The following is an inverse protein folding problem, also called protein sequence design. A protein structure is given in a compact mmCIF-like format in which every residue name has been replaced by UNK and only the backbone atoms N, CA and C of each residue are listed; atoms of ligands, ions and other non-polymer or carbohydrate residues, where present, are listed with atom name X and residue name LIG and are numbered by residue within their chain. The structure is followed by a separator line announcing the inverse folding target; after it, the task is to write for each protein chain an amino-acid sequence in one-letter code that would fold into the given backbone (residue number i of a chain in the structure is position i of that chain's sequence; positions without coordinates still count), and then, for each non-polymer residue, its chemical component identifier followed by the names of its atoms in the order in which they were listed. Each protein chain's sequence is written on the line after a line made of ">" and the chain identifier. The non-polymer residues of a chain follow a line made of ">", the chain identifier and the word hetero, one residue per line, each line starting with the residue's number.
data_IF_680537759579
#
_entry.id   IF_680537759579
#
_cell.length_a   1.000
_cell.length_b   1.000
_cell.length_c   1.000
_cell.angle_alpha   90.00
_cell.angle_beta   90.00
_cell.angle_gamma   90.00
#
_symmetry.space_group_name_H-M   'P 1'
#
loop_
_entity.id
_entity.type
_entity.pdbx_description
1 polymer ?
#
# COMPACT_ATOMS: atom_id res chain seq x y z
N UNK A 1 -74.63 40.31 14.22
CA UNK A 1 -74.17 42.62 14.32
C UNK A 1 -72.56 42.02 13.61
N UNK A 2 -72.31 42.91 12.66
CA UNK A 2 -72.76 44.29 11.63
C UNK A 2 -71.17 44.69 13.23
N UNK A 3 -69.96 44.95 12.23
CA UNK A 3 -69.65 45.52 11.43
C UNK A 3 -67.96 45.44 11.05
N UNK A 4 -67.96 45.54 9.73
CA UNK A 4 -66.32 46.12 9.04
C UNK A 4 -66.27 47.88 8.76
N UNK A 5 -65.31 48.34 8.76
CA UNK A 5 -63.65 48.51 8.76
C UNK A 5 -63.21 50.15 8.61
N UNK A 6 -61.86 50.57 9.29
CA UNK A 6 -61.31 51.34 8.41
C UNK A 6 -60.26 51.04 8.03
N UNK A 7 -59.93 51.12 6.55
CA UNK A 7 -58.91 51.46 6.02
C UNK A 7 -58.14 52.17 5.78
N UNK A 8 -56.33 51.81 5.80
CA UNK A 8 -55.18 52.74 5.35
C UNK A 8 -54.66 51.70 4.75
N UNK A 9 -54.09 51.20 3.56
CA UNK A 9 -53.27 52.24 2.33
C UNK A 9 -51.61 51.76 2.74
N UNK A 10 -51.07 50.83 2.55
CA UNK A 10 -50.92 50.53 0.80
C UNK A 10 -49.53 50.01 0.31
N UNK A 11 -49.55 49.67 -0.95
CA UNK A 11 -47.91 49.47 -1.35
C UNK A 11 -47.70 47.55 -1.56
N UNK A 12 -48.04 46.98 -2.33
CA UNK A 12 -47.61 46.09 -2.58
C UNK A 12 -46.03 46.17 -3.02
N UNK A 13 -44.73 45.88 -2.80
CA UNK A 13 -43.49 45.90 -3.56
C UNK A 13 -43.15 44.48 -2.92
N UNK A 14 -43.12 43.35 -3.58
CA UNK A 14 -42.53 42.12 -3.95
C UNK A 14 -41.12 42.52 -4.39
N UNK A 15 -40.30 42.51 -3.38
CA UNK A 15 -38.51 42.70 -4.18
C UNK A 15 -38.06 40.70 -3.76
N UNK A 16 -38.44 40.40 -4.93
CA UNK A 16 -37.36 39.02 -5.30
C UNK A 16 -36.24 39.78 -5.27
N UNK A 17 -35.43 39.56 -4.28
CA UNK A 17 -34.15 39.67 -4.51
C UNK A 17 -33.31 38.14 -4.79
N UNK A 18 -32.46 38.20 -6.60
CA UNK A 18 -31.87 37.79 -6.55
C UNK A 18 -30.72 37.67 -6.11
N UNK A 19 -30.21 36.52 -4.54
CA UNK A 19 -28.85 36.14 -4.37
C UNK A 19 -28.26 35.87 -5.22
N UNK A 20 -27.26 36.57 -6.28
CA UNK A 20 -26.25 36.46 -7.05
C UNK A 20 -24.82 35.47 -6.09
N UNK A 21 -25.25 34.41 -5.97
CA UNK A 21 -23.92 33.52 -5.53
C UNK A 21 -23.05 33.47 -6.86
N UNK A 22 -22.34 34.83 -6.41
CA UNK A 22 -20.86 35.19 -6.67
C UNK A 22 -19.64 34.09 -6.77
N UNK A 23 -19.65 32.91 -7.17
CA UNK A 23 -18.24 31.83 -7.06
C UNK A 23 -17.00 32.63 -6.94
N UNK A 24 -16.96 33.18 -5.16
CA UNK A 24 -15.12 33.22 -4.70
C UNK A 24 -14.56 32.29 -5.74
N UNK A 25 -14.01 32.56 -6.85
CA UNK A 25 -12.71 31.88 -7.19
C UNK A 25 -11.66 31.66 -6.32
N UNK A 26 -11.78 30.65 -4.91
CA UNK A 26 -10.52 30.84 -3.75
C UNK A 26 -9.40 30.87 -4.05
N UNK A 27 -9.10 31.82 -4.03
CA UNK A 27 -6.84 32.42 -4.11
C UNK A 27 -6.45 31.59 -3.14
N UNK A 28 -5.77 31.05 -4.23
CA UNK A 28 -4.73 29.73 -3.67
C UNK A 28 -3.77 30.40 -2.12
N UNK A 29 -3.77 30.02 -0.86
CA UNK A 29 -2.81 30.55 -0.25
C UNK A 29 -1.51 30.45 -0.43
N UNK A 30 -0.61 31.25 -0.16
CA UNK A 30 0.56 30.96 -0.63
C UNK A 30 1.36 29.87 0.30
N UNK A 31 2.03 28.98 -0.45
CA UNK A 31 2.86 27.91 0.48
C UNK A 31 3.44 28.30 1.98
N UNK A 32 3.17 27.64 2.63
CA UNK A 32 4.46 27.99 4.14
C UNK A 32 5.77 27.56 3.71
N UNK A 33 6.66 28.52 3.82
CA UNK A 33 8.17 28.14 3.77
C UNK A 33 8.85 28.17 5.15
N UNK A 34 9.54 27.01 4.93
CA UNK A 34 10.14 25.95 5.71
C UNK A 34 12.06 26.10 5.62
N UNK A 35 12.33 26.88 6.77
CA UNK A 35 13.84 27.05 7.06
C UNK A 35 14.56 25.56 7.15
N UNK A 36 16.08 25.67 5.99
CA UNK A 36 16.96 24.78 5.99
C UNK A 36 16.93 23.97 7.54
N UNK A 37 16.99 22.82 7.82
CA UNK A 37 17.33 22.02 8.48
C UNK A 37 17.82 20.55 8.36
N UNK A 38 18.72 19.96 9.27
CA UNK A 38 19.23 18.72 9.15
C UNK A 38 18.46 18.02 10.46
N UNK A 39 18.36 16.65 9.67
CA UNK A 39 17.35 15.67 10.09
C UNK A 39 18.15 14.31 10.70
N UNK A 40 18.75 14.33 12.25
CA UNK A 40 19.61 13.15 12.61
C UNK A 40 18.64 12.14 12.45
N UNK A 41 19.58 10.95 12.32
CA UNK A 41 18.86 9.27 12.85
C UNK A 41 18.75 9.53 14.26
N UNK A 42 17.19 8.86 14.52
CA UNK A 42 16.58 9.30 15.79
C UNK A 42 17.53 8.41 16.92
N UNK A 43 17.17 8.47 18.08
CA UNK A 43 18.56 7.68 19.25
C UNK A 43 17.67 6.84 19.74
N UNK A 44 16.45 6.48 19.61
CA UNK A 44 15.50 5.73 20.13
C UNK A 44 15.01 4.57 19.31
N UNK A 45 15.82 4.32 18.23
CA UNK A 45 15.81 2.99 17.42
C UNK A 45 16.82 2.13 17.85
N UNK A 46 16.56 0.89 17.19
CA UNK A 46 18.01 0.21 17.07
C UNK A 46 18.93 0.25 16.36
N UNK A 47 20.41 -0.33 16.59
CA UNK A 47 21.47 -0.06 15.84
C UNK A 47 21.15 -0.46 14.04
N UNK A 48 20.52 -1.51 14.03
CA UNK A 48 20.00 -2.32 12.60
C UNK A 48 19.18 -1.34 12.01
N UNK A 49 18.04 -0.82 12.49
CA UNK A 49 17.36 0.43 12.13
C UNK A 49 17.90 1.88 12.17
N UNK A 50 18.61 2.09 12.81
CA UNK A 50 19.76 3.19 12.75
C UNK A 50 20.41 3.26 11.13
N UNK A 51 20.91 1.70 11.09
CA UNK A 51 21.93 1.64 9.88
C UNK A 51 21.31 2.34 8.44
N UNK A 52 19.87 1.55 8.40
CA UNK A 52 18.88 1.67 7.43
C UNK A 52 18.53 3.63 7.09
N UNK A 53 18.52 3.56 8.42
CA UNK A 53 17.68 5.33 8.60
C UNK A 53 18.62 5.96 7.95
N UNK A 54 19.95 6.04 8.50
CA UNK A 54 20.83 6.78 8.19
C UNK A 54 21.89 6.39 6.81
N UNK A 55 21.58 5.28 6.44
CA UNK A 55 21.54 5.35 4.45
C UNK A 55 22.00 6.81 3.42
N UNK A 56 22.58 6.75 2.65
CA UNK A 56 22.79 7.34 1.81
C UNK A 56 21.14 7.30 0.96
N UNK A 57 21.02 8.31 0.32
CA UNK A 57 19.89 8.24 -0.84
C UNK A 57 20.42 6.84 -1.75
N UNK A 58 19.60 6.26 -2.02
CA UNK A 58 19.63 4.73 -2.77
C UNK A 58 20.33 5.35 -4.44
N UNK A 59 21.09 4.82 -4.80
CA UNK A 59 21.79 5.73 -6.27
C UNK A 59 21.21 5.45 -7.29
N UNK A 60 19.80 5.20 -7.71
CA UNK A 60 19.74 5.24 -8.76
C UNK A 60 18.24 5.81 -8.78
N UNK A 61 17.88 6.31 -7.31
CA UNK A 61 16.66 7.04 -7.02
C UNK A 61 15.99 8.08 -8.52
N UNK A 62 17.09 8.61 -8.94
CA UNK A 62 17.07 9.42 -10.29
C UNK A 62 16.97 9.03 -11.67
N UNK A 63 17.24 7.40 -11.90
CA UNK A 63 17.51 6.69 -13.15
C UNK A 63 15.63 6.86 -13.50
N UNK A 64 15.47 7.64 -14.83
CA UNK A 64 14.43 7.49 -15.25
C UNK A 64 13.81 6.84 -16.35
N UNK A 65 13.76 5.20 -16.39
CA UNK A 65 13.43 4.89 -17.66
C UNK A 65 11.90 5.06 -18.01
N UNK A 66 11.28 5.23 -19.11
CA UNK A 66 10.14 5.44 -19.62
C UNK A 66 9.30 4.62 -20.36
N UNK A 67 10.29 3.44 -20.49
CA UNK A 67 9.48 1.90 -21.29
C UNK A 67 9.82 0.67 -20.74
N UNK A 68 9.02 -0.16 -20.26
CA UNK A 68 9.34 -1.19 -20.17
C UNK A 68 10.78 -2.06 -20.50
N UNK A 69 10.94 -1.72 -21.58
CA UNK A 69 12.53 -2.42 -22.04
C UNK A 69 13.24 -1.60 -21.84
N UNK A 70 13.12 -0.52 -20.62
CA UNK A 70 14.39 0.05 -20.26
C UNK A 70 14.18 0.01 -18.70
N UNK A 71 13.20 -0.17 -18.62
CA UNK A 71 13.35 -0.90 -16.98
C UNK A 71 13.95 -2.20 -16.65
N UNK A 72 13.99 -3.17 -17.56
CA UNK A 72 14.42 -4.52 -17.83
C UNK A 72 15.39 -5.01 -17.23
N UNK A 73 16.56 -3.87 -17.99
CA UNK A 73 17.78 -4.10 -16.88
C UNK A 73 18.08 -3.86 -15.46
N UNK A 74 17.38 -3.04 -15.02
CA UNK A 74 16.94 -2.42 -13.44
C UNK A 74 16.53 -3.36 -13.01
N UNK A 75 15.34 -4.00 -13.33
CA UNK A 75 14.77 -4.55 -12.83
C UNK A 75 15.66 -6.70 -12.40
N UNK A 76 16.22 -6.60 -13.43
CA UNK A 76 16.92 -7.71 -13.64
C UNK A 76 18.19 -7.57 -12.37
N UNK A 77 18.93 -6.91 -12.12
CA UNK A 77 19.88 -6.23 -11.92
C UNK A 77 20.27 -6.32 -10.34
N UNK A 78 18.31 -5.53 -9.85
CA UNK A 78 17.93 -5.32 -8.44
C UNK A 78 17.32 -6.99 -8.05
N UNK A 79 16.94 -7.68 -8.43
CA UNK A 79 16.69 -8.75 -8.44
C UNK A 79 17.77 -9.93 -8.40
N UNK A 80 18.24 -9.81 -9.06
CA UNK A 80 20.05 -10.67 -8.96
C UNK A 80 20.74 -9.89 -7.37
N UNK A 81 20.35 -8.67 -7.37
CA UNK A 81 21.17 -8.59 -6.07
C UNK A 81 20.16 -9.28 -4.68
N UNK A 82 19.09 -9.27 -4.54
CA UNK A 82 18.41 -9.26 -3.69
C UNK A 82 18.02 -11.16 -3.72
N UNK A 83 17.89 -11.80 -4.70
CA UNK A 83 18.49 -12.91 -4.60
C UNK A 83 19.03 -13.82 -3.92
N UNK A 84 20.63 -13.20 -4.01
CA UNK A 84 22.05 -13.39 -2.98
C UNK A 84 21.58 -13.26 -1.54
N UNK A 85 20.41 -12.69 -0.85
CA UNK A 85 20.07 -12.45 0.48
C UNK A 85 19.32 -12.99 0.63
N UNK A 86 18.24 -14.04 -0.26
CA UNK A 86 16.94 -15.04 0.19
C UNK A 86 17.25 -15.81 0.88
N UNK A 87 18.74 -17.29 0.37
CA UNK A 87 18.76 -17.93 1.37
C UNK A 87 19.18 -17.48 2.66
N UNK A 88 20.05 -16.74 2.83
CA UNK A 88 20.17 -16.59 4.32
C UNK A 88 18.91 -15.84 4.84
N UNK A 89 17.88 -15.36 4.34
CA UNK A 89 16.92 -14.89 5.17
C UNK A 89 16.01 -16.48 5.45
N UNK A 90 16.18 -17.21 4.70
CA UNK A 90 15.03 -19.00 4.63
C UNK A 90 15.52 -19.55 5.38
N UNK A 91 16.91 -19.22 5.91
CA UNK A 91 17.97 -20.10 7.09
C UNK A 91 17.41 -19.48 8.02
N UNK A 92 17.65 -18.11 8.36
CA UNK A 92 17.26 -17.74 9.71
C UNK A 92 16.20 -17.87 10.49
N UNK A 93 15.15 -17.24 9.39
CA UNK A 93 13.46 -17.43 9.74
C UNK A 93 12.95 -18.98 9.45
N UNK A 94 14.15 -19.69 9.20
CA UNK A 94 13.31 -21.59 9.25
C UNK A 94 11.97 -21.46 8.17
N UNK A 95 11.94 -20.50 6.85
CA UNK A 95 10.85 -20.31 6.27
C UNK A 95 10.99 -21.94 4.90
N UNK A 96 10.80 -22.33 4.37
CA UNK A 96 10.62 -23.28 3.11
C UNK A 96 9.66 -22.39 2.24
N UNK A 97 10.75 -22.27 1.32
CA UNK A 97 9.58 -21.52 0.12
C UNK A 97 9.43 -23.10 -1.30
N UNK A 98 8.66 -22.70 -1.93
CA UNK A 98 7.85 -24.04 -3.37
C UNK A 98 7.66 -23.18 -4.09
N UNK A 99 8.35 -22.93 -5.31
CA UNK A 99 7.54 -22.27 -6.41
C UNK A 99 6.62 -23.47 -7.27
N UNK A 100 5.73 -22.78 -7.52
CA UNK A 100 4.80 -23.29 -8.25
C UNK A 100 3.63 -22.20 -8.89
N UNK A 101 2.95 -23.04 -9.36
CA UNK A 101 1.79 -22.29 -10.96
C UNK A 101 0.03 -22.40 -10.13
N UNK A 102 -0.12 -21.37 -10.03
CA UNK A 102 -1.73 -20.82 -9.74
C UNK A 102 -2.31 -20.61 -10.30
N UNK A 103 -3.33 -21.50 -11.13
CA UNK A 103 -4.25 -21.19 -12.58
C UNK A 103 -3.60 -20.34 -14.00
N UNK A 104 -2.19 -20.80 -13.94
CA UNK A 104 -1.21 -20.29 -15.09
C UNK A 104 -0.56 -18.89 -14.54
N UNK A 105 -1.23 -18.70 -13.44
CA UNK A 105 0.21 -17.30 -12.49
C UNK A 105 1.23 -18.50 -11.59
N UNK A 106 2.44 -17.52 -11.73
CA UNK A 106 3.77 -17.51 -11.38
C UNK A 106 3.70 -17.39 -9.84
N UNK A 107 3.96 -18.15 -8.87
CA UNK A 107 3.60 -18.12 -7.25
C UNK A 107 4.41 -19.09 -6.21
N UNK A 108 4.94 -18.50 -5.04
CA UNK A 108 5.68 -19.43 -4.25
C UNK A 108 4.71 -19.81 -3.45
N UNK A 109 4.56 -20.76 -2.60
CA UNK A 109 4.26 -21.12 -1.14
C UNK A 109 5.63 -20.80 -0.55
N UNK A 110 5.10 -20.33 0.18
CA UNK A 110 6.15 -20.17 1.81
C UNK A 110 5.63 -21.04 2.97
N UNK A 111 6.07 -21.80 3.72
CA UNK A 111 5.84 -22.33 4.96
C UNK A 111 7.28 -22.20 6.33
N UNK A 112 6.84 -21.61 7.03
CA UNK A 112 7.05 -21.96 8.26
C UNK A 112 7.58 -23.32 9.08
N UNK A 113 8.91 -23.74 9.34
CA UNK A 113 9.30 -24.77 9.94
C UNK A 113 7.93 -25.11 11.15
N UNK A 114 7.90 -23.88 11.94
CA UNK A 114 7.15 -24.01 12.93
C UNK A 114 5.62 -23.34 13.27
N UNK A 115 4.26 -23.78 12.52
CA UNK A 115 2.95 -23.59 12.39
C UNK A 115 2.02 -23.54 13.87
N UNK A 116 1.82 -22.91 14.40
CA UNK A 116 0.80 -22.64 15.53
C UNK A 116 -0.43 -23.57 15.04
N UNK A 117 -1.00 -24.29 15.92
CA UNK A 117 -2.60 -25.14 15.62
C UNK A 117 -3.34 -24.17 14.58
N UNK A 118 -3.43 -22.59 15.60
CA UNK A 118 -4.67 -21.94 15.27
C UNK A 118 -4.71 -20.79 14.05
N UNK A 119 -3.03 -21.57 13.12
CA UNK A 119 -2.70 -20.85 11.86
C UNK A 119 -2.62 -21.87 10.89
N UNK A 120 -2.61 -23.25 11.53
CA UNK A 120 -2.99 -23.98 9.91
C UNK A 120 -3.64 -24.22 9.54
N UNK A 121 -5.12 -23.69 9.68
CA UNK A 121 -6.37 -23.28 8.71
C UNK A 121 -6.26 -22.05 8.26
N UNK A 122 -4.91 -21.03 8.27
CA UNK A 122 -5.51 -19.93 7.69
C UNK A 122 -4.23 -19.93 6.75
N UNK A 123 -4.30 -19.17 5.66
CA UNK A 123 -3.98 -18.93 4.41
C UNK A 123 -3.95 -17.22 4.39
N UNK A 124 -2.05 -16.86 4.05
CA UNK A 124 -2.25 -15.44 3.59
C UNK A 124 -2.36 -15.63 1.89
N UNK A 125 -2.37 -14.48 1.08
CA UNK A 125 -1.98 -14.09 -0.05
C UNK A 125 -1.29 -12.73 0.21
N UNK A 126 -0.08 -13.11 -0.76
CA UNK A 126 1.27 -11.30 -0.71
C UNK A 126 1.34 -11.18 -2.00
N UNK A 127 1.35 -9.86 -2.00
CA UNK A 127 1.16 -9.56 -3.31
C UNK A 127 2.69 -8.18 -3.09
N UNK A 128 3.67 -8.52 -3.95
CA UNK A 128 4.77 -8.14 -3.51
C UNK A 128 4.97 -6.43 -3.68
N UNK A 129 5.82 -5.52 -3.27
CA UNK A 129 5.99 -3.96 -4.13
C UNK A 129 6.96 -3.97 -5.29
N UNK A 130 7.46 -2.94 -5.36
CA UNK A 130 8.51 -2.88 -6.81
C UNK A 130 8.23 -1.96 -7.56
N UNK A 131 7.05 -1.07 -7.15
CA UNK A 131 6.87 0.68 -8.25
C UNK A 131 6.43 -0.18 -9.96
N UNK A 132 5.76 -1.46 -9.50
CA UNK A 132 4.97 -2.16 -10.66
C UNK A 132 6.07 -2.91 -11.85
N UNK A 133 6.89 -2.94 -11.33
CA UNK A 133 8.42 -2.98 -12.53
C UNK A 133 9.72 -3.96 -12.21
N UNK A 134 9.99 -3.94 -10.90
CA UNK A 134 10.59 -4.67 -9.66
C UNK A 134 9.94 -5.75 -9.22
N UNK A 135 11.47 -6.50 -8.83
CA UNK A 135 11.18 -7.64 -7.90
C UNK A 135 10.78 -8.82 -8.57
N UNK A 136 10.57 -8.97 -9.41
CA UNK A 136 9.93 -10.35 -10.58
C UNK A 136 10.90 -11.45 -9.61
N UNK A 137 10.22 -12.16 -9.53
CA UNK A 137 10.42 -14.16 -9.06
C UNK A 137 10.80 -13.79 -7.73
N UNK A 138 11.82 -14.40 -7.26
CA UNK A 138 12.20 -14.67 -5.62
C UNK A 138 12.83 -13.13 -5.30
N UNK A 139 12.62 -12.41 -6.12
CA UNK A 139 13.07 -10.63 -5.90
C UNK A 139 12.05 -10.64 -4.94
N UNK A 140 11.21 -11.10 -5.04
CA UNK A 140 9.68 -10.35 -4.41
C UNK A 140 9.46 -11.05 -2.82
N UNK A 141 10.00 -12.14 -2.33
CA UNK A 141 9.57 -12.88 -1.51
C UNK A 141 10.17 -12.57 -0.03
N UNK A 142 10.62 -11.19 0.07
CA UNK A 142 11.42 -10.79 1.45
C UNK A 142 10.27 -10.40 2.66
N UNK A 143 9.50 -9.49 2.08
CA UNK A 143 8.37 -9.49 3.22
C UNK A 143 7.38 -10.53 2.90
N UNK A 144 7.07 -11.32 1.92
CA UNK A 144 6.67 -12.88 2.21
C UNK A 144 7.16 -13.83 3.61
N UNK A 145 8.66 -14.06 3.34
CA UNK A 145 9.40 -14.32 4.44
C UNK A 145 9.50 -14.11 5.48
N UNK A 146 9.28 -12.73 5.71
CA UNK A 146 9.14 -11.95 7.32
C UNK A 146 7.59 -12.37 7.89
N UNK A 147 6.79 -12.01 6.98
CA UNK A 147 5.61 -12.77 7.48
C UNK A 147 5.39 -14.22 7.96
N UNK A 148 5.85 -15.31 7.22
CA UNK A 148 6.10 -16.50 7.15
C UNK A 148 7.40 -16.73 8.58
N UNK A 149 7.89 -16.10 8.78
CA UNK A 149 9.09 -16.33 9.88
C UNK A 149 8.23 -16.01 10.91
N UNK A 150 7.98 -14.75 11.48
CA UNK A 150 7.69 -13.96 12.23
C UNK A 150 6.29 -13.93 12.76
N UNK A 151 5.32 -13.96 11.40
CA UNK A 151 3.84 -14.43 11.80
C UNK A 151 3.38 -15.66 11.88
N UNK A 152 4.17 -16.78 11.51
CA UNK A 152 4.27 -17.77 11.44
C UNK A 152 3.11 -18.52 10.50
N UNK A 153 2.66 -18.13 9.36
CA UNK A 153 1.62 -17.78 8.60
C UNK A 153 1.78 -18.89 7.62
N UNK A 154 1.59 -19.69 6.95
CA UNK A 154 1.19 -20.22 5.46
C UNK A 154 0.73 -18.77 4.27
N UNK A 155 2.01 -19.03 3.42
CA UNK A 155 1.78 -17.31 2.46
C UNK A 155 1.71 -18.12 1.18
N UNK A 156 0.79 -17.19 0.43
CA UNK A 156 1.35 -17.75 -1.05
C UNK A 156 1.62 -16.64 -1.67
N UNK A 157 2.98 -16.34 -2.17
CA UNK A 157 3.09 -14.76 -2.95
C UNK A 157 3.19 -14.80 -4.28
N UNK A 158 2.28 -14.05 -4.80
CA UNK A 158 2.09 -13.61 -5.82
C UNK A 158 3.45 -13.47 -6.54
N UNK A 159 3.66 -13.78 -7.73
CA UNK A 159 4.86 -13.32 -8.78
C UNK A 159 4.37 -12.80 -10.45
N UNK A 160 3.32 -11.91 -10.41
CA UNK A 160 2.50 -11.37 -10.98
C UNK A 160 3.24 -10.89 -12.11
N UNK A 161 2.57 -10.63 -13.56
CA UNK A 161 3.07 -9.70 -14.67
C UNK A 161 3.30 -8.40 -14.67
N UNK A 162 4.85 -7.62 -15.44
CA UNK A 162 5.09 -6.71 -14.97
C UNK A 162 5.75 -6.52 -16.81
N UNK A 163 5.45 -4.83 -16.76
CA UNK A 163 6.22 -5.00 -17.76
C UNK A 163 8.02 -4.68 -18.17
N UNK A 164 8.55 -5.11 -19.35
CA UNK A 164 7.99 -5.03 -20.17
C UNK A 164 6.39 -6.14 -21.22
N UNK A 165 7.02 -7.22 -20.69
CA UNK A 165 5.98 -8.69 -20.27
C UNK A 165 4.68 -8.15 -20.39
N UNK A 166 4.05 -7.51 -19.34
CA UNK A 166 2.65 -7.13 -19.25
C UNK A 166 2.50 -5.53 -18.99
N UNK A 167 1.40 -4.60 -18.95
CA UNK A 167 1.19 -3.42 -18.77
C UNK A 167 -0.53 -3.87 -18.01
N UNK A 168 -0.59 -2.50 -17.09
CA UNK A 168 -2.12 -2.58 -16.87
C UNK A 168 -2.72 -3.07 -17.32
N UNK A 169 -4.47 -4.08 -16.60
CA UNK A 169 -4.20 -4.73 -15.53
C UNK A 169 -3.29 -5.60 -15.47
N UNK A 170 -2.57 -6.16 -15.93
CA UNK A 170 -2.22 -7.31 -16.07
C UNK A 170 -1.82 -7.77 -13.96
N UNK A 171 -0.97 -6.95 -13.41
CA UNK A 171 -0.89 -7.73 -12.04
C UNK A 171 -2.08 -8.02 -11.36
N UNK A 172 -3.39 -7.21 -11.18
CA UNK A 172 -4.31 -7.50 -11.22
C UNK A 172 -5.04 -8.02 -11.21
N UNK A 173 -5.17 -8.65 -12.74
CA UNK A 173 -5.76 -9.94 -13.17
C UNK A 173 -5.04 -11.11 -12.32
N UNK A 174 -3.90 -10.51 -12.65
CA UNK A 174 -2.83 -12.42 -11.87
C UNK A 174 -2.88 -12.50 -10.68
N UNK A 175 -3.40 -11.46 -10.08
CA UNK A 175 -3.46 -11.02 -8.16
C UNK A 175 -5.14 -11.71 -7.80
N UNK A 176 -5.99 -11.43 -8.48
CA UNK A 176 -7.44 -11.50 -8.46
C UNK A 176 -7.68 -13.23 -9.21
N UNK A 177 -6.69 -13.63 -10.08
CA UNK A 177 -6.49 -15.36 -10.46
C UNK A 177 -6.28 -16.14 -8.93
N UNK A 178 -5.20 -15.43 -8.53
CA UNK A 178 -4.81 -16.11 -7.47
C UNK A 178 -5.52 -16.23 -6.14
N UNK A 179 -6.14 -14.99 -6.13
CA UNK A 179 -7.27 -14.70 -4.92
C UNK A 179 -8.14 -16.14 -5.14
N UNK A 180 -8.96 -16.10 -6.59
CA UNK A 180 -9.86 -16.89 -6.62
C UNK A 180 -9.64 -18.54 -6.19
N UNK A 181 -8.59 -18.69 -6.94
CA UNK A 181 -7.73 -20.09 -6.04
C UNK A 181 -7.38 -20.67 -4.85
N UNK A 182 -6.96 -19.56 -4.13
CA UNK A 182 -6.94 -19.42 -2.77
C UNK A 182 -8.41 -19.23 -1.92
N UNK A 183 -8.85 -18.52 -2.43
CA UNK A 183 -10.27 -19.37 -2.06
C UNK A 183 -11.08 -20.34 -1.97
N UNK A 184 -10.55 -21.28 -2.73
CA UNK A 184 -10.79 -22.78 -3.06
C UNK A 184 -9.73 -24.08 -2.13
N UNK A 185 -8.83 -23.13 -1.60
CA UNK A 185 -7.75 -24.11 -0.72
C UNK A 185 -8.06 -23.49 0.90
N UNK A 186 -8.42 -22.44 1.24
CA UNK A 186 -8.75 -22.19 2.57
C UNK A 186 -10.20 -21.61 2.38
N UNK A 187 -11.26 -21.21 3.79
CA UNK A 187 -12.31 -20.44 4.11
C UNK A 187 -11.83 -19.36 3.83
N UNK A 188 -12.46 -18.08 3.26
CA UNK A 188 -11.58 -16.73 3.14
C UNK A 188 -12.06 -16.03 4.53
N UNK A 189 -12.79 -16.86 5.19
CA UNK A 189 -13.27 -15.96 6.82
C UNK A 189 -11.68 -15.80 7.49
N UNK A 190 -10.69 -17.43 6.98
CA UNK A 190 -9.52 -17.48 8.01
C UNK A 190 -8.29 -16.90 6.88
N UNK A 191 -8.62 -16.41 5.90
CA UNK A 191 -7.41 -15.71 5.00
C UNK A 191 -7.24 -13.98 4.83
N UNK A 192 -6.58 -13.50 4.93
CA UNK A 192 -6.23 -12.20 4.75
C UNK A 192 -4.96 -12.13 3.20
N UNK A 193 -5.00 -11.10 2.50
CA UNK A 193 -4.24 -10.33 2.00
C UNK A 193 -3.60 -9.35 2.07
N UNK A 194 -1.80 -9.81 2.24
CA UNK A 194 -0.73 -8.37 2.53
C UNK A 194 -0.06 -7.91 1.52
N UNK A 195 0.77 -6.86 1.54
CA UNK A 195 1.97 -6.15 0.39
C UNK A 195 2.03 -4.99 0.88
N UNK A 196 3.43 -4.25 0.19
CA UNK A 196 3.66 -2.91 0.61
C UNK A 196 4.42 -2.18 -0.42
N UNK A 197 3.91 -1.35 -0.86
CA UNK A 197 4.30 0.14 -1.80
C UNK A 197 3.24 -0.09 -3.02
N UNK A 198 3.17 -0.74 -4.21
CA UNK A 198 2.61 -1.31 -5.25
C UNK A 198 1.68 -2.65 -4.83
N UNK A 199 2.82 -3.30 -4.03
CA UNK A 199 2.21 -4.53 -3.19
C UNK A 199 0.69 -3.79 -2.53
N UNK A 200 0.66 -3.39 -1.69
CA UNK A 200 -0.01 -2.71 -0.38
C UNK A 200 -1.36 -1.84 -1.52
N UNK A 201 -0.89 -1.24 -2.69
CA UNK A 201 -1.94 -0.98 -3.23
C UNK A 201 -2.76 -2.04 -4.34
N UNK A 202 -2.05 -2.98 -4.90
CA UNK A 202 -2.78 -4.17 -5.23
C UNK A 202 -3.74 -4.89 -4.11
N UNK A 203 -3.16 -4.66 -3.11
CA UNK A 203 -3.76 -5.51 -1.90
C UNK A 203 -5.36 -4.69 -1.57
N UNK A 204 -5.08 -3.33 -1.62
CA UNK A 204 -6.68 -2.40 -1.80
C UNK A 204 -7.38 -3.01 -2.92
N UNK A 205 -6.98 -2.32 -3.92
CA UNK A 205 -7.55 -2.86 -5.50
C UNK A 205 -8.10 -4.36 -5.46
N UNK A 206 -7.37 -5.45 -4.89
CA UNK A 206 -8.14 -6.75 -4.76
C UNK A 206 -9.20 -6.51 -4.06
N UNK A 207 -9.27 -5.77 -3.16
CA UNK A 207 -10.77 -5.92 -2.46
C UNK A 207 -11.28 -5.37 -3.10
N UNK A 208 -11.35 -3.97 -3.56
CA UNK A 208 -12.18 -3.21 -5.04
C UNK A 208 -12.89 -3.77 -6.02
N UNK A 209 -12.05 -4.70 -6.32
CA UNK A 209 -12.44 -5.71 -7.27
C UNK A 209 -12.85 -7.03 -7.30
N UNK A 210 -12.36 -7.34 -6.05
CA UNK A 210 -13.31 -8.80 -5.30
C UNK A 210 -15.15 -8.24 -4.90
N UNK A 211 -15.47 -6.61 -4.28
CA UNK A 211 -16.03 -5.97 -4.54
C UNK A 211 -17.27 -6.60 -5.77
N UNK A 212 -16.40 -5.56 -6.82
CA UNK A 212 -17.01 -5.64 -8.32
C UNK A 212 -17.29 -6.19 -8.94
N UNK A 213 -16.82 -7.48 -8.53
CA UNK A 213 -16.94 -9.07 -8.99
C UNK A 213 -17.72 -9.98 -7.80
N UNK A 214 -18.50 -9.67 -6.96
CA UNK A 214 -19.28 -10.32 -6.20
C UNK A 214 -18.55 -11.73 -5.87
N UNK A 215 -17.15 -11.20 -5.58
CA UNK A 215 -15.96 -12.33 -4.97
C UNK A 215 -15.89 -12.40 -3.67
N UNK A 216 -15.77 -13.32 -2.63
CA UNK A 216 -15.69 -13.53 -1.04
C UNK A 216 -14.55 -12.61 -0.81
N UNK A 217 -14.69 -11.51 0.48
CA UNK A 217 -13.57 -10.73 0.55
C UNK A 217 -12.69 -11.68 1.36
N UNK A 218 -11.33 -11.14 1.75
CA UNK A 218 -10.76 -11.74 2.92
C UNK A 218 -10.80 -11.27 4.53
N UNK A 219 -11.14 -12.06 5.39
CA UNK A 219 -11.07 -11.71 6.88
C UNK A 219 -10.73 -9.88 7.25
N UNK A 220 -9.44 -9.86 6.78
CA UNK A 220 -8.75 -9.20 7.15
C UNK A 220 -7.32 -8.84 5.86
N UNK A 221 -6.77 -7.60 6.02
CA UNK A 221 -6.07 -6.56 5.14
C UNK A 221 -4.47 -6.09 5.42
N UNK A 222 -3.53 -6.43 5.23
CA UNK A 222 -2.30 -5.47 5.84
C UNK A 222 -1.78 -4.56 4.82
N UNK A 223 -2.38 -3.55 3.90
CA UNK A 223 -1.26 -2.78 2.89
C UNK A 223 -0.10 -2.09 3.91
N UNK A 224 0.72 -2.18 3.63
CA UNK A 224 2.04 -1.19 4.01
C UNK A 224 2.45 -0.16 2.86
N UNK A 225 2.73 0.86 3.62
CA UNK A 225 3.02 1.80 2.32
C UNK A 225 2.40 2.08 1.16
N UNK A 226 1.30 1.72 0.99
CA UNK A 226 0.76 1.45 -0.04
C UNK A 226 0.53 3.11 -0.95
N UNK A 227 0.84 2.69 -2.47
CA UNK A 227 1.21 3.44 -3.37
C UNK A 227 -0.22 3.74 -3.84
N UNK A 228 -1.37 4.34 -2.99
CA UNK A 228 -2.84 3.99 -2.90
C UNK A 228 -3.04 5.45 -3.81
N UNK A 229 -2.33 6.74 -3.96
CA UNK A 229 -2.24 7.50 -4.86
C UNK A 229 -1.12 7.57 -5.86
N UNK A 230 -1.29 7.93 -7.47
CA UNK A 230 -0.10 7.64 -8.27
C UNK A 230 -0.13 9.53 -8.63
N UNK A 231 -1.24 10.22 -8.21
CA UNK A 231 -1.28 11.64 -8.89
C UNK A 231 -0.42 12.85 -7.51
N UNK A 232 0.10 12.16 -6.73
CA UNK A 232 1.01 13.05 -5.55
C UNK A 232 0.52 13.74 -4.63
N UNK A 233 -0.74 13.25 -4.33
CA UNK A 233 -1.50 14.38 -3.82
C UNK A 233 -0.90 13.73 -2.41
N UNK A 234 -0.52 15.16 -1.32
CA UNK A 234 -0.31 14.70 -0.05
C UNK A 234 0.67 15.74 0.51
N UNK A 235 0.96 15.47 1.77
CA UNK A 235 2.40 16.44 2.28
C UNK A 235 3.70 15.96 2.64
N UNK A 236 3.33 14.94 2.86
CA UNK A 236 4.94 14.27 2.91
C UNK A 236 5.46 14.11 1.48
N UNK A 237 4.81 13.76 0.50
CA UNK A 237 5.48 14.01 -0.67
C UNK A 237 6.43 15.27 -0.93
N UNK A 238 5.87 16.06 -0.11
CA UNK A 238 6.74 17.84 0.16
C UNK A 238 7.84 17.51 1.29
N UNK A 239 7.03 17.42 2.83
CA UNK A 239 7.65 17.23 3.37
C UNK A 239 8.64 15.72 3.76
N UNK A 240 8.62 14.97 3.03
CA UNK A 240 9.77 13.69 3.40
C UNK A 240 10.65 13.67 1.88
N UNK A 241 10.35 14.45 0.92
CA UNK A 241 11.10 14.71 -0.50
C UNK A 241 12.75 14.84 0.39
N UNK A 242 13.58 14.21 -0.24
CA UNK A 242 14.98 14.13 0.31
C UNK A 242 15.32 13.62 1.59
N UNK A 243 14.14 12.92 2.33
CA UNK A 243 14.33 12.24 3.50
C UNK A 243 14.72 11.09 3.57
N UNK A 244 12.99 10.83 2.79
CA UNK A 244 12.90 9.66 2.46
C UNK A 244 13.88 8.99 1.94
N UNK A 245 14.86 8.02 2.02
CA UNK A 245 16.20 7.80 1.70
C UNK A 245 16.02 6.25 0.80
N UNK A 246 14.76 6.02 0.50
CA UNK A 246 14.42 4.65 -0.83
C UNK A 246 13.76 5.42 -1.86
N UNK A 247 12.80 5.92 -2.12
CA UNK A 247 11.74 6.79 -3.14
C UNK A 247 12.61 8.39 -3.20
N UNK A 248 12.99 8.51 -2.50
CA UNK A 248 13.73 10.10 -2.22
C UNK A 248 12.94 11.03 -2.92
N UNK A 249 11.99 10.78 -4.11
CA UNK A 249 11.04 12.05 -5.10
C UNK A 249 9.95 11.77 -5.14
N UNK A 250 9.06 12.63 -4.86
CA UNK A 250 7.63 12.28 -6.11
C UNK A 250 7.94 12.39 -7.37
N UNK A 251 9.09 12.57 -8.03
CA UNK A 251 9.13 12.65 -9.41
C UNK A 251 10.52 11.55 -9.84
N UNK A 252 10.53 10.52 -9.01
CA UNK A 252 11.45 9.84 -9.16
C UNK A 252 11.04 8.61 -9.56
N UNK A 253 12.26 7.40 -9.44
CA UNK A 253 12.08 6.36 -10.70
C UNK A 253 11.01 5.47 -9.94
N UNK A 254 10.24 5.28 -9.03
CA UNK A 254 9.21 4.84 -9.09
C UNK A 254 7.85 5.19 -9.38
N UNK A 255 7.99 6.71 -9.47
CA UNK A 255 6.58 7.57 -10.37
C UNK A 255 6.80 6.72 -11.35
N UNK A 256 7.66 6.93 -12.14
CA UNK A 256 7.94 6.41 -13.73
C UNK A 256 7.67 5.22 -13.90
N UNK A 257 7.96 4.26 -13.16
CA UNK A 257 7.65 2.77 -12.98
C UNK A 257 6.07 2.98 -13.22
N UNK A 258 5.51 3.67 -12.25
CA UNK A 258 3.53 3.70 -12.06
C UNK A 258 3.51 3.96 -13.57
N UNK A 259 3.91 4.92 -13.81
CA UNK A 259 3.30 5.34 -15.33
C UNK A 259 3.57 4.41 -16.27
N UNK A 260 4.58 3.60 -16.66
CA UNK A 260 4.96 2.71 -17.63
C UNK A 260 4.06 1.41 -17.34
N UNK A 261 3.70 0.85 -15.69
CA UNK A 261 2.72 -0.14 -15.73
C UNK A 261 1.20 0.69 -16.27
N UNK A 262 0.89 1.46 -15.64
CA UNK A 262 -0.05 2.90 -15.95
C UNK A 262 -0.52 2.62 -17.49
N UNK A 263 0.25 2.88 -18.31
CA UNK A 263 0.34 2.75 -19.96
C UNK A 263 -0.82 3.85 -20.06
N UNK A 264 -0.75 4.74 -19.95
CA UNK A 264 -1.84 5.87 -20.39
C UNK A 264 -3.00 5.82 -19.95
N UNK A 265 -3.28 5.33 -18.57
CA UNK A 265 -4.96 5.01 -18.47
C UNK A 265 -4.40 6.14 -17.66
N UNK A 266 -5.82 6.33 -16.67
CA UNK A 266 -6.16 7.72 -16.29
C UNK A 266 -5.51 7.16 -14.27
N UNK A 267 -4.29 7.78 -13.79
CA UNK A 267 -3.98 8.12 -12.42
C UNK A 267 -4.80 7.70 -11.67
N UNK A 268 -5.95 8.22 -11.86
CA UNK A 268 -7.05 8.06 -10.87
C UNK A 268 -8.01 7.47 -10.68
N UNK A 269 -7.87 6.33 -11.90
CA UNK A 269 -8.49 4.96 -11.89
C UNK A 269 -8.14 4.32 -10.28
N UNK A 270 -9.50 4.00 -9.96
CA UNK A 270 -9.84 3.21 -8.62
C UNK A 270 -8.76 1.72 -8.41
N UNK A 271 -8.55 1.39 -9.40
CA UNK A 271 -7.52 0.37 -9.69
C UNK A 271 -6.41 0.39 -9.03
N UNK A 272 -5.83 1.62 -9.90
CA UNK A 272 -4.43 1.88 -10.14
C UNK A 272 -4.12 3.28 -8.90
N UNK A 273 -4.98 4.02 -8.87
CA UNK A 273 -5.20 4.85 -7.26
C UNK A 273 -6.07 4.61 -6.39
N UNK A 274 -5.74 3.30 -5.34
CA UNK A 274 -7.06 2.62 -4.81
C UNK A 274 -7.61 4.35 -3.60
N UNK A 275 -7.33 4.97 -3.18
CA UNK A 275 -7.29 5.43 -2.17
C UNK A 275 -8.84 6.37 -2.79
N UNK A 276 -9.32 6.29 -4.48
CA UNK A 276 -10.09 6.77 -5.48
C UNK A 276 -11.16 5.78 -5.33
N UNK A 277 -11.32 4.84 -4.62
CA UNK A 277 -12.13 3.77 -4.75
C UNK A 277 -13.20 3.95 -3.30
N UNK A 278 -14.44 3.05 -3.57
CA UNK A 278 -15.12 2.77 -2.64
C UNK A 278 -14.75 1.98 -1.40
N UNK A 279 -14.89 2.15 0.00
CA UNK A 279 -14.38 1.79 0.41
C UNK A 279 -15.04 0.97 1.83
N UNK A 280 -16.05 1.64 1.79
CA UNK A 280 -17.57 0.81 2.28
C UNK A 280 -17.12 -0.84 2.28
N UNK A 281 -17.59 -1.31 3.51
CA UNK A 281 -17.55 -2.68 3.41
C UNK A 281 -16.43 -3.60 3.15
N UNK A 282 -15.08 -2.64 3.61
CA UNK A 282 -13.99 -3.24 3.14
C UNK A 282 -13.69 -3.87 4.57
N UNK A 283 -12.65 -5.48 4.80
CA UNK A 283 -12.45 -6.05 5.27
C UNK A 283 -11.13 -5.06 6.66
N UNK A 284 -11.57 -5.34 8.28
CA UNK A 284 -10.59 -4.89 9.37
C UNK A 284 -9.16 -4.66 8.26
N UNK A 285 -8.38 -3.51 8.17
CA UNK A 285 -7.03 -3.31 8.13
C UNK A 285 -6.41 -2.22 8.87
N UNK A 286 -5.40 -3.32 8.76
CA UNK A 286 -3.96 -2.87 9.17
C UNK A 286 -3.28 -1.99 8.31
N UNK A 287 -2.81 -0.91 8.70
CA UNK A 287 -1.92 0.13 7.47
C UNK A 287 -0.53 -0.12 8.16
N UNK A 288 0.27 -0.07 7.62
CA UNK A 288 2.11 0.29 8.53
C UNK A 288 2.62 1.43 7.37
N UNK A 289 3.75 2.34 7.98
CA UNK A 289 4.07 3.42 7.32
C UNK A 289 5.27 3.81 8.16
N UNK A 290 5.93 4.65 8.02
CA UNK A 290 7.01 5.82 9.14
C UNK A 290 7.20 7.14 8.44
N UNK A 291 7.11 7.40 9.67
CA UNK A 291 7.71 9.15 10.08
C UNK A 291 8.57 10.10 8.64
N UNK A 292 9.37 9.14 8.22
CA UNK A 292 10.00 9.78 7.19
C UNK A 292 9.96 9.20 5.70
N UNK A 293 8.44 8.32 5.56
CA UNK A 293 8.12 7.76 4.51
C UNK A 293 7.34 9.02 3.78
N UNK A 294 7.87 8.89 2.11
CA UNK A 294 7.14 9.45 0.92
C UNK A 294 5.64 9.31 0.55
N UNK A 295 5.11 7.80 1.31
CA UNK A 295 4.05 7.43 0.74
C UNK A 295 3.36 7.58 2.43
N UNK A 296 3.71 8.52 3.55
CA UNK A 296 2.99 8.77 4.61
C UNK A 296 1.78 9.00 4.42
N UNK A 297 1.43 10.11 3.82
CA UNK A 297 0.12 10.52 3.14
C UNK A 297 -0.61 10.21 2.71
N UNK A 298 -0.46 8.94 1.44
CA UNK A 298 -0.84 8.20 0.72
C UNK A 298 -1.21 6.93 1.64
N UNK A 299 -0.75 6.63 2.87
CA UNK A 299 -1.32 5.58 4.17
C UNK A 299 -2.39 6.32 4.95
N UNK A 300 -1.87 7.32 5.67
CA UNK A 300 -2.96 8.10 6.45
C UNK A 300 -4.43 8.39 5.54
N UNK A 301 -4.02 8.80 4.37
CA UNK A 301 -5.56 9.22 3.68
C UNK A 301 -6.34 7.77 3.63
N UNK A 302 -5.72 7.07 3.12
CA UNK A 302 -6.49 5.49 3.21
C UNK A 302 -7.04 5.03 4.23
N UNK A 303 -6.34 5.26 5.39
CA UNK A 303 -6.84 4.97 6.64
C UNK A 303 -7.55 5.74 7.53
N UNK A 304 -7.90 7.12 7.30
CA UNK A 304 -8.86 8.18 7.13
C UNK A 304 -10.28 7.28 6.33
N UNK A 305 -10.25 7.50 5.05
CA UNK A 305 -11.03 6.81 4.24
C UNK A 305 -11.53 5.74 4.70
N UNK A 306 -10.83 5.15 5.17
CA UNK A 306 -11.19 3.27 5.74
C UNK A 306 -12.71 3.97 6.64
N UNK A 307 -11.84 4.48 7.83
CA UNK A 307 -12.68 4.87 8.86
C UNK A 307 -14.26 5.61 8.95
N UNK A 308 -13.37 6.81 8.12
CA UNK A 308 -15.01 7.84 7.32
C UNK A 308 -16.26 6.58 6.99
N UNK A 309 -15.72 5.57 6.44
CA UNK A 309 -16.61 3.99 5.33
C UNK A 309 -17.29 3.32 6.47
N UNK A 310 -16.54 3.41 7.96
CA UNK A 310 -16.93 2.37 9.10
C UNK A 310 -16.31 1.19 8.86
N UNK A 311 -15.43 0.96 8.19
CA UNK A 311 -14.30 0.12 8.57
C UNK A 311 -13.42 0.36 9.62
N UNK A 312 -13.11 -0.44 10.05
CA UNK A 312 -12.39 -0.94 11.66
C UNK A 312 -10.61 -1.07 10.75
N UNK A 313 -10.08 0.12 11.12
CA UNK A 313 -8.87 0.42 10.44
C UNK A 313 -7.58 0.63 11.66
N UNK A 314 -6.08 0.12 11.55
CA UNK A 314 -5.23 0.23 12.73
C UNK A 314 -3.92 1.13 11.55
N UNK A 315 -3.31 1.65 12.11
CA UNK A 315 -2.12 2.55 12.14
C UNK A 315 -0.91 2.33 12.62
N UNK A 316 -0.11 1.68 12.30
CA UNK A 316 1.48 1.18 12.40
C UNK A 316 2.36 2.63 11.74
N UNK A 317 2.87 3.08 12.47
CA UNK A 317 4.03 4.35 12.06
C UNK A 317 5.04 4.01 12.94
N UNK A 318 6.57 3.71 12.21
CA UNK A 318 7.58 3.32 12.69
C UNK A 318 8.48 4.69 12.65
N UNK A 319 8.85 5.18 13.75
CA UNK A 319 9.89 6.82 13.97
C UNK A 319 11.21 6.79 13.40
N UNK A 320 11.43 7.40 12.34
CA UNK A 320 12.49 7.79 11.68
C UNK A 320 12.54 6.56 10.05
N UNK A 321 11.60 5.77 9.99
CA UNK A 321 11.62 4.89 9.05
C UNK A 321 11.03 5.74 7.78
N UNK A 322 11.56 5.55 6.73
CA UNK A 322 10.92 5.78 5.02
C UNK A 322 10.60 4.65 4.49
N UNK A 323 9.66 4.65 3.40
CA UNK A 323 9.23 3.80 2.58
C UNK A 323 9.97 2.42 2.95
N UNK A 324 9.36 1.48 3.33
CA UNK A 324 9.22 0.39 3.56
C UNK A 324 10.58 -0.35 4.43
N UNK A 325 11.14 0.72 5.23
CA UNK A 325 12.03 0.15 6.05
C UNK A 325 11.77 -1.13 6.98
N UNK A 326 10.70 -1.48 6.93
CA UNK A 326 10.43 -2.36 8.10
C UNK A 326 10.85 -3.53 7.36
N UNK A 327 10.63 -4.09 6.05
CA UNK A 327 11.15 -5.26 5.68
C UNK A 327 12.62 -5.26 4.46
N UNK A 328 13.47 -4.54 5.41
CA UNK A 328 15.21 -3.96 4.65
C UNK A 328 16.26 -5.46 5.67
N UNK A 329 15.65 -5.45 6.90
CA UNK A 329 16.53 -6.35 7.66
C UNK A 329 15.82 -7.16 8.31
N UNK A 330 15.46 -8.11 8.79
CA UNK A 330 15.32 -9.57 9.40
C UNK A 330 15.96 -9.29 10.40
N UNK A 331 16.86 -8.90 10.79
CA UNK A 331 17.28 -9.16 12.69
C UNK A 331 17.33 -7.33 13.03
N UNK A 332 16.06 -6.45 12.54
CA UNK A 332 16.02 -5.11 13.64
C UNK A 332 14.74 -5.91 14.01
N UNK A 333 14.79 -5.45 15.33
CA UNK A 333 13.57 -5.78 16.48
C UNK A 333 12.60 -5.11 16.21
N UNK A 334 12.61 -3.72 15.43
CA UNK A 334 11.18 -2.97 14.73
C UNK A 334 11.01 -3.95 13.28
N UNK A 335 11.39 -4.40 12.99
CA UNK A 335 11.34 -5.28 11.53
C UNK A 335 10.14 -6.45 12.24
N UNK A 336 10.39 -7.12 13.19
CA UNK A 336 10.31 -8.11 13.69
C UNK A 336 8.86 -7.43 14.43
N UNK A 337 8.65 -6.35 14.81
CA UNK A 337 7.49 -5.59 15.95
C UNK A 337 6.34 -5.33 14.52
N UNK A 338 6.93 -4.91 13.57
CA UNK A 338 5.69 -4.89 12.35
C UNK A 338 5.60 -5.90 11.85
N UNK A 339 5.94 -7.33 12.00
CA UNK A 339 4.80 -8.43 11.62
C UNK A 339 4.79 -9.04 12.87
N UNK A 340 4.77 -8.89 13.79
CA UNK A 340 4.10 -9.71 14.92
C UNK A 340 2.79 -9.06 15.19
N UNK A 341 3.13 -7.79 14.98
CA UNK A 341 1.72 -6.56 15.36
C UNK A 341 0.45 -6.58 14.16
N UNK A 342 1.13 -7.16 12.85
CA UNK A 342 0.25 -7.70 11.84
C UNK A 342 -0.59 -8.95 11.93
N UNK A 343 0.32 -9.93 12.62
CA UNK A 343 0.27 -11.11 13.23
C UNK A 343 -1.11 -11.10 14.26
N UNK A 344 -0.85 -10.23 15.42
CA UNK A 344 -2.06 -9.75 16.50
C UNK A 344 -3.14 -9.33 15.82
N UNK A 345 -2.92 -8.66 14.67
CA UNK A 345 -4.30 -8.12 14.48
C UNK A 345 -4.91 -9.06 12.92
N UNK A 346 -4.28 -10.15 12.78
CA UNK A 346 -4.73 -11.73 11.94
C UNK A 346 -5.52 -12.14 13.19
N UNK A 347 -5.01 -12.81 14.34
CA UNK A 347 -5.57 -13.57 15.05
C UNK A 347 -6.80 -12.80 16.01
N UNK A 348 -6.74 -11.42 15.60
CA UNK A 348 -8.91 -11.25 16.21
C UNK A 348 -9.30 -11.17 14.99
N UNK A 349 -8.85 -11.85 13.85
CA UNK A 349 -10.15 -11.11 12.49
C UNK A 349 -10.11 -12.55 12.10
N UNK A 350 -9.54 -13.71 11.84
CA UNK A 350 -9.38 -14.65 11.07
C UNK A 350 -9.43 -15.46 12.00
N UNK A 351 -10.98 -16.31 11.14
CA UNK A 351 -11.74 -17.25 11.94
C UNK A 351 -12.69 -16.79 13.02
N UNK A 352 -13.61 -15.80 12.66
CA UNK A 352 -14.35 -14.98 13.74
C UNK A 352 -15.47 -15.16 12.97
#
# INVERSE_FOLDING_TARGET
>A
MIDRPRRFGGWTGALAGLVAVTSVAAQEAPPLQVPAKSVPVPSDVSPQMAKIIGAPLRSNWNIQPKTGEAWKPVAEAGAAALAKLVPGMLERLKVKVERTTIDGVRAFILTPEEMPPENRNRLLVHVHGGCYVLNPGEAGLPEAIFMAGFGRFKVISVDYRMPPEATYPAAHDDAITVWKAATRMADPKNMAVFGTSAGGALTLAMVLRAKQEGLPLPAAIAPGTPMSDTTKVGDSFVTNAMLDNVLVSPDGFCDDGAKVYANGHDLKDPMLSPVYGDMHGFPPTILTTGTRDLLLSNTVRVHRKLRDAGVEAYLQVGEGQSHAHYIRDDTAPETRKVFEEIAWFFDRHLGR
#
